data_IF_067878826329
#
_entry.id   IF_067878826329
#
_cell.length_a   1.000
_cell.length_b   1.000
_cell.length_c   1.000
_cell.angle_alpha   90.00
_cell.angle_beta   90.00
_cell.angle_gamma   90.00
#
_symmetry.space_group_name_H-M   'P 1'
#
loop_
_entity.id
_entity.type
_entity.pdbx_description
1 polymer ?
#
# COMPACT_ATOMS: atom_id res chain seq x y z
N UNK A 1 20.26 1.88 6.02
CA UNK A 1 19.16 1.68 6.75
C UNK A 1 17.82 2.41 5.60
N UNK A 2 17.11 1.27 5.47
CA UNK A 2 15.91 2.33 4.20
C UNK A 2 15.26 3.36 5.02
N UNK A 3 15.05 4.26 4.65
CA UNK A 3 14.06 5.35 5.73
C UNK A 3 12.24 4.73 5.50
N UNK A 4 11.17 5.22 6.26
CA UNK A 4 9.63 4.74 5.73
C UNK A 4 9.48 5.22 4.35
N UNK A 5 9.90 7.00 3.86
CA UNK A 5 9.27 7.68 2.72
C UNK A 5 10.03 6.53 1.25
N UNK A 6 11.11 6.04 1.63
CA UNK A 6 11.77 5.73 0.45
C UNK A 6 11.28 4.41 -0.39
N UNK A 7 10.17 3.47 0.91
CA UNK A 7 9.45 2.48 0.31
C UNK A 7 8.23 3.44 -0.67
N UNK A 8 8.19 4.15 0.28
CA UNK A 8 6.65 4.53 -1.12
C UNK A 8 7.17 5.36 -2.01
N UNK A 9 8.56 5.77 -2.32
CA UNK A 9 8.85 5.84 -3.88
C UNK A 9 9.79 4.87 -4.78
N UNK A 10 10.11 3.44 -3.87
CA UNK A 10 10.09 2.27 -4.89
C UNK A 10 8.93 1.87 -5.80
N UNK A 11 9.07 2.61 -6.96
CA UNK A 11 8.14 1.53 -8.27
C UNK A 11 9.30 0.45 -8.64
N UNK A 12 8.18 -0.84 -8.78
CA UNK A 12 6.73 -0.96 -8.68
C UNK A 12 6.48 -1.48 -6.97
N UNK A 13 5.67 -1.08 -6.42
CA UNK A 13 4.95 -1.49 -5.36
C UNK A 13 4.62 -2.76 -5.49
N UNK A 14 4.10 -3.47 -6.71
CA UNK A 14 3.77 -4.51 -7.09
C UNK A 14 4.66 -5.29 -6.89
N UNK A 15 5.87 -5.85 -6.90
CA UNK A 15 7.43 -6.60 -6.23
C UNK A 15 7.55 -7.19 -5.01
N UNK A 16 8.48 -7.82 -4.37
CA UNK A 16 7.94 -8.27 -3.08
C UNK A 16 8.55 -7.66 -2.06
N UNK A 17 7.74 -6.62 -1.30
CA UNK A 17 8.54 -6.18 -0.16
C UNK A 17 9.21 -6.47 0.70
N UNK A 18 10.23 -6.25 0.97
CA UNK A 18 10.65 -6.78 2.37
C UNK A 18 10.79 -5.40 3.18
N UNK A 19 10.74 -5.39 4.55
CA UNK A 19 10.69 -4.25 5.54
C UNK A 19 11.49 -4.49 6.64
N UNK A 20 12.87 -3.80 6.64
CA UNK A 20 13.68 -3.30 7.53
C UNK A 20 12.91 -3.40 8.99
N UNK A 21 13.52 -4.63 9.69
CA UNK A 21 13.23 -4.36 11.40
C UNK A 21 12.83 -3.23 11.84
N UNK A 22 13.42 -1.94 11.89
CA UNK A 22 13.41 -0.61 12.67
C UNK A 22 12.08 -0.01 11.86
N UNK A 23 11.12 -0.68 10.62
CA UNK A 23 9.89 -0.45 10.85
C UNK A 23 8.44 -1.12 10.76
N UNK A 24 9.03 -2.32 11.89
CA UNK A 24 8.30 -3.50 12.54
C UNK A 24 7.85 -2.77 13.66
N UNK A 25 6.81 -3.46 14.29
CA UNK A 25 6.14 -3.02 15.65
C UNK A 25 5.96 -4.24 16.41
N UNK A 26 5.19 -4.22 17.28
CA UNK A 26 5.05 -5.15 18.62
C UNK A 26 4.13 -6.33 17.58
N UNK A 27 4.70 -6.82 16.40
CA UNK A 27 4.13 -8.15 15.56
C UNK A 27 4.30 -8.21 14.33
N UNK A 28 4.62 -6.70 13.58
CA UNK A 28 4.40 -6.85 12.48
C UNK A 28 4.67 -4.99 11.61
N UNK A 29 4.39 -4.94 10.77
CA UNK A 29 4.61 -3.16 10.06
C UNK A 29 3.46 -2.30 10.32
N UNK A 30 3.85 -1.51 10.62
CA UNK A 30 3.57 -0.29 11.53
C UNK A 30 1.89 -0.42 10.14
N UNK A 31 0.30 -0.33 10.98
CA UNK A 31 -0.48 -0.36 9.83
C UNK A 31 -0.62 0.78 9.65
N UNK A 32 -0.15 2.02 10.17
CA UNK A 32 0.17 3.22 9.11
C UNK A 32 1.23 3.11 8.40
N UNK A 33 1.62 2.73 8.13
CA UNK A 33 3.17 2.35 6.71
C UNK A 33 2.25 1.62 6.03
N UNK A 34 1.50 0.63 6.35
CA UNK A 34 1.08 -0.47 5.43
C UNK A 34 -0.22 0.36 4.81
N UNK A 35 -0.99 1.26 5.16
CA UNK A 35 -1.63 1.98 4.67
C UNK A 35 -1.13 3.22 3.75
N UNK A 36 -0.20 3.99 4.22
CA UNK A 36 0.52 4.76 3.41
C UNK A 36 0.94 4.01 2.02
N UNK A 37 1.67 2.60 2.11
CA UNK A 37 1.97 1.78 1.47
C UNK A 37 0.77 1.53 -0.13
N UNK A 38 -0.24 1.19 0.63
CA UNK A 38 -1.84 0.80 -0.57
C UNK A 38 -2.12 2.11 -0.94
N UNK A 39 -2.19 3.16 -0.65
CA UNK A 39 -2.24 4.42 -1.02
C UNK A 39 -1.34 4.56 -1.62
N UNK A 40 -0.21 4.85 -1.69
CA UNK A 40 0.77 5.19 -3.03
C UNK A 40 0.18 3.87 -4.16
N UNK A 41 0.65 2.74 -4.00
CA UNK A 41 -0.01 1.69 -5.30
C UNK A 41 -1.36 2.21 -6.18
N UNK A 42 -2.22 2.69 -4.94
CA UNK A 42 -3.69 2.72 -5.25
C UNK A 42 -3.75 3.59 -6.26
N UNK A 43 -2.55 5.16 -5.95
CA UNK A 43 -2.61 6.44 -6.79
C UNK A 43 -1.75 6.10 -8.41
N UNK A 44 -0.74 5.10 -8.23
CA UNK A 44 0.04 5.05 -9.39
C UNK A 44 -0.86 4.13 -10.20
N UNK A 45 -1.90 3.61 -9.74
CA UNK A 45 -3.15 3.21 -10.48
C UNK A 45 -3.87 3.91 -11.41
N UNK A 46 -3.85 5.10 -10.82
CA UNK A 46 -4.97 5.96 -11.79
C UNK A 46 -4.61 7.11 -11.14
N UNK A 47 -3.88 7.61 -12.39
CA UNK A 47 -3.07 8.34 -12.72
C UNK A 47 -4.36 9.52 -12.87
N UNK A 48 -3.80 10.93 -12.55
CA UNK A 48 -4.45 12.17 -12.67
C UNK A 48 -5.60 11.96 -11.75
N UNK A 49 -6.17 11.11 -11.29
CA UNK A 49 -7.08 11.09 -9.95
C UNK A 49 -6.77 11.48 -8.83
N UNK A 50 -7.63 11.93 -7.96
CA UNK A 50 -7.15 12.18 -6.44
C UNK A 50 -7.85 11.37 -5.35
N UNK A 51 -6.83 10.47 -4.58
CA UNK A 51 -7.32 9.63 -3.32
C UNK A 51 -8.30 10.39 -2.52
N UNK A 52 -9.76 9.82 -2.38
CA UNK A 52 -10.64 10.87 -1.55
C UNK A 52 -11.12 9.92 -0.44
N UNK A 53 -11.09 8.96 -0.51
CA UNK A 53 -10.67 8.08 0.84
C UNK A 53 -10.34 6.82 0.37
N UNK A 54 -10.18 6.04 1.82
CA UNK A 54 -9.57 4.58 1.86
C UNK A 54 -10.44 4.05 2.64
N UNK A 55 -10.97 2.87 2.73
CA UNK A 55 -11.28 2.13 4.04
C UNK A 55 -10.37 1.00 4.09
N UNK A 56 -9.66 0.49 5.32
CA UNK A 56 -8.56 -1.14 5.10
C UNK A 56 -9.05 -1.26 6.67
N UNK A 57 -9.06 -3.10 6.36
CA UNK A 57 -9.52 -3.96 7.35
C UNK A 57 -8.43 -4.79 7.18
N UNK A 58 -7.52 -4.31 8.95
CA UNK A 58 -6.08 -4.92 9.09
C UNK A 58 -6.86 -6.77 9.71
N UNK A 59 -6.59 -7.43 9.03
CA UNK A 59 -6.97 -9.14 9.38
C UNK A 59 -6.00 -10.00 10.15
N UNK A 60 -4.46 -9.04 9.32
CA UNK A 60 -3.55 -10.11 10.46
C UNK A 60 -2.18 -8.88 10.43
N UNK A 61 -1.37 -9.37 11.33
CA UNK A 61 -0.23 -8.61 11.10
C UNK A 61 0.60 -9.01 9.97
N UNK A 62 1.12 -8.39 9.82
CA UNK A 62 2.58 -8.41 8.20
C UNK A 62 3.41 -8.62 8.64
N UNK A 63 4.30 -9.81 8.50
CA UNK A 63 5.87 -10.11 8.96
C UNK A 63 6.42 -10.78 7.70
N UNK A 64 7.32 -10.42 7.75
CA UNK A 64 8.40 -10.43 6.82
C UNK A 64 8.67 -9.97 5.17
N UNK A 65 8.31 -10.84 4.53
CA UNK A 65 8.24 -10.11 2.95
C UNK A 65 6.50 -10.21 2.99
N UNK A 66 6.35 -9.39 1.88
CA UNK A 66 4.87 -9.28 1.36
C UNK A 66 4.66 -8.83 0.25
N UNK A 67 3.28 -8.75 -0.55
CA UNK A 67 2.86 -8.18 -2.07
C UNK A 67 1.87 -7.33 -1.62
N UNK A 68 1.70 -5.90 -2.47
CA UNK A 68 1.04 -5.18 -2.25
C UNK A 68 -0.06 -5.30 -3.48
N UNK A 69 -1.11 -5.63 -3.74
CA UNK A 69 -2.27 -6.03 -4.85
C UNK A 69 -3.07 -5.02 -5.02
N UNK A 70 -3.38 -4.38 -6.09
CA UNK A 70 -3.97 -3.44 -6.24
C UNK A 70 -5.24 -3.96 -7.67
N UNK A 71 -5.86 -5.11 -7.23
CA UNK A 71 -7.30 -4.99 -8.50
C UNK A 71 -8.74 -3.81 -9.01
N UNK A 72 -8.69 -3.90 -9.87
CA UNK A 72 -9.42 -2.73 -10.31
C UNK A 72 -10.45 -3.16 -10.11
N UNK A 73 -11.59 -2.41 -9.56
CA UNK A 73 -13.07 -3.11 -8.95
C UNK A 73 -14.03 -2.26 -10.32
N UNK A 74 -14.06 -0.71 -10.06
CA UNK A 74 -14.66 -0.17 -11.13
C UNK A 74 -14.40 1.34 -11.61
N UNK A 75 -14.43 1.78 -12.81
CA UNK A 75 -13.73 1.85 -13.37
C UNK A 75 -14.96 2.95 -13.73
N UNK A 76 -15.59 4.40 -13.89
CA UNK A 76 -16.19 5.48 -14.33
C UNK A 76 -15.62 6.31 -14.55
N UNK A 77 -16.64 7.32 -15.40
CA UNK A 77 -15.85 8.79 -15.78
C UNK A 77 -15.89 9.63 -14.79
N UNK A 78 -16.25 9.31 -13.72
CA UNK A 78 -16.09 10.41 -12.98
C UNK A 78 -15.08 9.91 -10.98
N UNK A 79 -15.17 8.39 -11.42
CA UNK A 79 -14.67 8.04 -9.76
C UNK A 79 -14.00 6.44 -10.24
N UNK A 80 -12.66 5.92 -9.78
CA UNK A 80 -11.66 4.90 -9.92
C UNK A 80 -12.18 4.05 -8.62
N UNK A 81 -12.58 2.88 -8.38
CA UNK A 81 -12.23 2.49 -7.02
C UNK A 81 -11.46 1.19 -7.11
N UNK A 82 -10.36 1.21 -6.76
CA UNK A 82 -8.95 0.23 -6.47
C UNK A 82 -9.70 -0.27 -5.25
N UNK A 83 -9.06 -1.71 -4.92
CA UNK A 83 -9.56 -3.02 -4.07
C UNK A 83 -8.32 -3.72 -3.50
N UNK A 84 -8.37 -3.51 -2.02
CA UNK A 84 -7.17 -4.08 -1.59
C UNK A 84 -7.85 -5.73 -0.94
N UNK A 85 -6.68 -5.97 -2.30
CA UNK A 85 -6.68 -7.79 -2.21
C UNK A 85 -5.75 -8.15 -0.71
#
# INVERSE_FOLDING_TARGET
MTPPGALLRAAPLEDLIETGAHLRGSGGVHGGLTLALLTTAMAERAPGALLQNVTARCLRPLGGEFRIEVPEERTGRTRAAPSPS
#
